data_IF_583473260723
#
_entry.id   IF_583473260723
#
_cell.length_a   1.000
_cell.length_b   1.000
_cell.length_c   1.000
_cell.angle_alpha   90.00
_cell.angle_beta   90.00
_cell.angle_gamma   90.00
#
_symmetry.space_group_name_H-M   'P 1'
#
loop_
_entity.id
_entity.type
_entity.pdbx_description
1 polymer ?
#
# COMPACT_ATOMS: atom_id res chain seq x y z
N UNK A 1 30.35 7.00 -7.40
CA UNK A 1 31.05 8.21 -6.17
C UNK A 1 31.24 7.59 -4.93
N UNK A 2 31.96 7.01 -4.24
CA UNK A 2 32.24 6.52 -2.82
C UNK A 2 32.11 7.26 -1.69
N UNK A 3 31.18 7.28 -0.92
CA UNK A 3 31.19 8.28 -0.19
C UNK A 3 32.00 8.09 1.35
N UNK A 4 32.58 9.21 1.70
CA UNK A 4 33.61 8.70 2.47
C UNK A 4 33.04 9.22 4.22
N UNK A 5 33.44 8.44 4.92
CA UNK A 5 32.81 9.17 6.42
C UNK A 5 33.83 8.91 7.44
N UNK A 6 35.06 8.74 6.71
CA UNK A 6 36.51 9.08 7.68
C UNK A 6 36.50 10.20 8.42
N UNK A 7 35.77 10.99 8.52
CA UNK A 7 36.36 12.14 9.24
C UNK A 7 35.01 12.51 10.14
N UNK A 8 34.07 11.78 10.51
CA UNK A 8 33.28 11.82 11.34
C UNK A 8 33.99 11.40 12.86
N UNK A 9 33.55 11.95 13.75
CA UNK A 9 34.20 11.02 15.25
C UNK A 9 32.94 9.96 15.11
N UNK A 10 33.29 9.20 16.65
CA UNK A 10 32.61 7.78 16.43
C UNK A 10 31.61 8.50 17.11
N UNK A 11 31.14 9.25 17.81
CA UNK A 11 30.27 9.54 18.64
C UNK A 11 28.87 10.02 17.37
N UNK A 12 30.06 10.85 16.25
CA UNK A 12 28.78 11.00 14.78
C UNK A 12 28.38 9.85 14.20
N UNK A 13 29.24 9.04 14.16
CA UNK A 13 28.72 7.87 13.62
C UNK A 13 28.01 7.03 14.08
N UNK A 14 27.90 6.92 15.13
CA UNK A 14 27.11 6.16 16.52
C UNK A 14 25.22 6.98 15.88
N UNK A 15 25.78 8.50 16.20
CA UNK A 15 23.83 9.40 16.10
C UNK A 15 23.94 8.68 14.25
N UNK A 16 24.51 8.76 13.47
CA UNK A 16 24.00 9.26 12.18
C UNK A 16 23.37 7.37 12.02
N UNK A 17 24.14 6.05 12.43
CA UNK A 17 24.11 4.89 12.36
C UNK A 17 22.18 4.54 12.90
N UNK A 18 22.03 5.43 14.30
CA UNK A 18 20.81 5.50 15.06
C UNK A 18 19.48 6.11 14.18
N UNK A 19 20.06 7.49 13.24
CA UNK A 19 19.29 8.03 12.87
C UNK A 19 19.15 6.78 11.44
N UNK A 20 19.73 6.02 10.84
CA UNK A 20 19.91 5.00 9.42
C UNK A 20 18.40 4.04 9.96
N UNK A 21 19.01 3.61 11.32
CA UNK A 21 18.27 2.47 11.34
C UNK A 21 16.77 2.63 11.55
N UNK A 22 16.51 4.04 12.62
CA UNK A 22 14.72 4.57 12.35
C UNK A 22 14.21 4.38 10.63
N UNK A 23 15.07 4.98 9.52
CA UNK A 23 14.63 4.76 8.55
C UNK A 23 14.33 3.46 7.50
N UNK A 24 15.66 2.78 7.75
CA UNK A 24 15.31 0.94 7.69
C UNK A 24 13.60 0.42 8.23
N UNK A 25 13.31 1.32 10.00
CA UNK A 25 12.34 0.31 10.63
C UNK A 25 11.02 0.94 9.95
N UNK A 26 10.84 2.51 9.41
CA UNK A 26 9.74 3.08 8.54
C UNK A 26 9.52 2.86 7.38
N UNK A 27 10.55 2.62 6.78
CA UNK A 27 10.46 1.43 5.51
C UNK A 27 10.02 0.22 5.69
N UNK A 28 10.58 -0.35 6.29
CA UNK A 28 9.87 -1.80 6.81
C UNK A 28 8.40 -1.84 7.37
N UNK A 29 8.17 -0.77 7.76
CA UNK A 29 6.49 -0.34 8.22
C UNK A 29 5.88 -0.05 7.02
N UNK A 30 6.53 0.65 6.53
CA UNK A 30 5.52 1.00 5.48
C UNK A 30 5.58 0.04 4.16
N UNK A 31 6.30 -0.73 3.87
CA UNK A 31 6.43 -1.91 2.87
C UNK A 31 5.54 -3.35 3.54
N UNK A 32 5.07 -3.49 4.70
CA UNK A 32 4.00 -4.22 5.78
C UNK A 32 2.93 -3.61 5.17
N UNK A 33 3.13 -2.73 5.62
CA UNK A 33 1.10 -2.01 5.61
C UNK A 33 0.81 -1.60 4.06
N UNK A 34 1.76 -1.76 3.18
CA UNK A 34 1.24 -1.86 1.86
C UNK A 34 0.82 -3.57 1.11
N UNK A 35 1.77 -4.21 1.96
CA UNK A 35 2.19 -5.83 1.93
C UNK A 35 0.51 -6.19 2.49
N UNK A 36 0.01 -5.94 3.52
CA UNK A 36 -1.10 -6.32 4.17
C UNK A 36 -2.76 -5.71 3.16
N UNK A 37 -2.12 -4.28 2.87
CA UNK A 37 -3.45 -4.23 1.61
C UNK A 37 -3.38 -4.91 0.64
N UNK A 38 -2.22 -5.34 -0.29
CA UNK A 38 -2.33 -6.20 -1.31
C UNK A 38 -2.80 -7.51 -1.12
N UNK A 39 -2.70 -7.91 -0.07
CA UNK A 39 -3.03 -9.32 0.65
C UNK A 39 -4.72 -8.98 0.50
N UNK A 40 -5.28 -8.29 1.01
CA UNK A 40 -6.51 -7.89 1.72
C UNK A 40 -7.22 -7.87 0.41
N UNK A 41 -6.53 -7.29 -0.57
CA UNK A 41 -6.98 -7.08 -2.42
C UNK A 41 -7.29 -8.26 -2.86
N UNK A 42 -5.87 -9.70 -2.45
CA UNK A 42 -6.09 -10.33 -3.61
C UNK A 42 -6.94 -11.19 -3.02
N UNK A 43 -7.54 -11.36 -1.70
CA UNK A 43 -8.20 -12.54 -0.98
C UNK A 43 -9.98 -11.60 -1.62
N UNK A 44 -9.92 -10.14 -1.45
CA UNK A 44 -11.46 -10.24 -1.98
C UNK A 44 -11.67 -10.43 -3.39
N UNK A 45 -10.51 -9.91 -4.57
CA UNK A 45 -10.52 -10.84 -5.66
C UNK A 45 -10.71 -11.97 -5.99
N UNK A 46 -9.85 -12.95 -4.79
CA UNK A 46 -10.70 -14.40 -4.87
C UNK A 46 -11.55 -14.69 -4.60
N UNK A 47 -12.18 -14.21 -3.50
CA UNK A 47 -13.56 -14.39 -3.01
C UNK A 47 -14.42 -14.34 -4.36
N UNK A 48 -14.38 -12.93 -5.22
CA UNK A 48 -15.03 -12.54 -6.13
C UNK A 48 -14.96 -13.66 -7.40
N UNK A 49 -13.63 -14.19 -7.52
CA UNK A 49 -13.57 -15.15 -8.36
C UNK A 49 -14.37 -16.64 -8.45
N UNK A 50 -14.27 -17.30 -7.11
CA UNK A 50 -15.36 -17.89 -6.16
C UNK A 50 -16.81 -17.74 -6.54
N UNK A 51 -16.82 -16.71 -6.04
CA UNK A 51 -18.64 -16.42 -6.51
C UNK A 51 -19.09 -16.51 -7.92
N UNK A 52 -18.37 -16.51 -8.86
CA UNK A 52 -18.17 -16.40 -10.29
C UNK A 52 -19.49 -15.90 -11.07
N UNK A 53 -19.99 -15.63 -12.15
CA UNK A 53 -20.52 -14.06 -13.36
C UNK A 53 -22.30 -15.23 -12.33
N UNK A 54 -22.29 -15.03 -11.29
CA UNK A 54 -23.93 -15.66 -10.52
C UNK A 54 -24.30 -14.55 -10.74
N UNK A 55 -24.92 -13.97 -12.13
CA UNK A 55 -26.02 -12.48 -12.02
C UNK A 55 -27.12 -12.23 -11.00
N UNK A 56 -27.81 -13.63 -10.85
CA UNK A 56 -29.06 -13.75 -9.82
C UNK A 56 -28.69 -13.21 -8.31
N UNK A 57 -27.47 -13.81 -7.85
CA UNK A 57 -26.70 -13.07 -6.38
C UNK A 57 -26.36 -11.36 -6.60
N UNK A 58 -25.82 -11.17 -7.73
CA UNK A 58 -24.93 -9.68 -7.61
C UNK A 58 -26.64 -9.05 -7.82
N UNK A 59 -27.62 -9.21 -8.08
CA UNK A 59 -28.90 -8.64 -8.11
C UNK A 59 -29.61 -8.09 -6.80
N UNK A 60 -29.64 -9.12 -5.70
CA UNK A 60 -30.15 -9.42 -4.53
C UNK A 60 -29.09 -9.24 -3.17
N UNK A 61 -27.88 -9.30 -3.35
CA UNK A 61 -26.73 -9.30 -2.29
C UNK A 61 -25.81 -8.52 -2.76
N UNK A 62 -25.37 -7.96 -1.68
CA UNK A 62 -24.01 -6.81 -1.61
C UNK A 62 -22.87 -8.07 -1.74
N UNK A 63 -22.24 -7.61 -3.04
CA UNK A 63 -21.05 -8.54 -3.65
C UNK A 63 -19.74 -8.70 -2.34
N UNK A 64 -19.79 -7.94 -1.36
CA UNK A 64 -18.35 -7.66 -0.71
C UNK A 64 -19.57 -8.86 0.68
N UNK A 65 -20.16 -8.15 1.17
CA UNK A 65 -20.42 -8.76 2.59
C UNK A 65 -21.56 -9.70 2.64
N UNK A 66 -22.10 -10.29 1.23
CA UNK A 66 -23.13 -10.96 0.86
C UNK A 66 -24.42 -11.32 1.33
N UNK A 67 -24.86 -9.85 2.54
CA UNK A 67 -26.00 -9.49 2.89
C UNK A 67 -27.07 -9.33 1.90
N UNK A 68 -28.51 -9.69 2.03
CA UNK A 68 -29.17 -9.14 1.10
C UNK A 68 -29.66 -7.89 1.11
N UNK A 69 -29.90 -7.06 0.04
CA UNK A 69 -30.31 -5.62 -0.26
C UNK A 69 -31.80 -5.52 0.59
N UNK A 70 -32.36 -4.79 1.49
CA UNK A 70 -33.27 -4.10 1.89
C UNK A 70 -33.55 -3.19 1.97
N UNK A 71 -34.88 -2.65 1.33
CA UNK A 71 -35.35 -1.43 1.27
C UNK A 71 -35.10 -0.61 2.75
N UNK A 72 -34.23 0.44 2.39
CA UNK A 72 -34.42 1.93 4.02
C UNK A 72 -33.13 1.14 4.39
N UNK A 73 -32.53 -0.09 5.04
CA UNK A 73 -31.60 -0.21 5.98
C UNK A 73 -30.30 -0.27 5.61
N UNK A 74 -30.58 -1.42 3.67
CA UNK A 74 -29.44 -2.24 2.99
C UNK A 74 -29.43 -1.25 1.23
N UNK A 75 -29.48 0.02 1.72
CA UNK A 75 -29.64 0.40 0.46
C UNK A 75 -28.48 0.20 -0.93
N UNK A 76 -28.81 -0.31 -2.27
CA UNK A 76 -28.01 -0.95 -3.28
C UNK A 76 -27.29 0.57 -3.84
N UNK A 77 -26.20 0.44 -4.13
CA UNK A 77 -25.33 1.62 -4.70
C UNK A 77 -24.23 0.76 -5.90
N UNK A 78 -23.92 1.24 -6.58
CA UNK A 78 -22.94 1.08 -7.78
C UNK A 78 -21.58 1.12 -7.32
N UNK A 79 -20.56 0.67 -7.50
CA UNK A 79 -19.18 1.00 -7.23
C UNK A 79 -18.81 1.82 -8.60
N UNK A 80 -17.96 2.87 -8.64
CA UNK A 80 -17.67 2.94 -9.60
C UNK A 80 -16.60 2.70 -10.95
N UNK A 81 -15.47 1.59 -9.93
CA UNK A 81 -14.45 1.16 -10.22
C UNK A 81 -14.75 -0.19 -11.21
N UNK A 82 -15.69 -1.11 -9.99
CA UNK A 82 -15.77 -2.43 -10.46
C UNK A 82 -17.42 -3.18 -11.10
N UNK A 83 -18.27 -1.42 -11.03
CA UNK A 83 -19.72 -1.47 -11.35
C UNK A 83 -20.53 -2.08 -10.78
N UNK A 84 -19.67 -3.55 -9.52
CA UNK A 84 -20.33 -4.04 -8.90
C UNK A 84 -22.00 -3.41 -7.41
N UNK A 85 -22.37 -3.87 -7.40
CA UNK A 85 -23.26 -3.94 -6.85
C UNK A 85 -22.73 -4.23 -4.98
N UNK A 86 -22.97 -2.96 -4.20
CA UNK A 86 -22.55 -3.27 -2.94
C UNK A 86 -23.41 -2.39 -1.79
N UNK A 87 -23.69 -2.71 -0.79
CA UNK A 87 -24.41 -2.12 0.64
C UNK A 87 -23.27 -0.40 1.18
N UNK A 88 -24.32 -0.06 1.34
CA UNK A 88 -23.97 1.28 2.53
C UNK A 88 -22.79 1.01 3.43
N UNK A 89 -22.64 -0.15 3.96
CA UNK A 89 -21.28 -0.63 5.15
C UNK A 89 -20.29 -1.24 4.11
N UNK A 90 -20.12 -1.76 3.33
CA UNK A 90 -19.23 -1.94 1.88
C UNK A 90 -18.67 -0.82 1.33
N UNK A 91 -19.25 0.33 1.47
CA UNK A 91 -18.94 1.77 0.49
C UNK A 91 -18.23 2.59 0.95
N UNK A 92 -17.98 3.65 0.14
CA UNK A 92 -17.64 5.20 0.29
C UNK A 92 -17.64 6.07 -0.53
N UNK A 93 -17.96 7.71 -0.29
CA UNK A 93 -18.22 8.16 -1.18
C UNK A 93 -17.39 9.10 -1.66
N UNK A 94 -17.07 8.86 -2.97
CA UNK A 94 -15.98 9.88 -3.56
C UNK A 94 -16.52 10.84 -3.99
N UNK A 95 -16.21 11.81 -2.74
CA UNK A 95 -16.52 13.77 -3.12
C UNK A 95 -16.12 14.06 -4.37
N UNK A 96 -14.96 14.12 -4.98
CA UNK A 96 -14.39 14.26 -6.66
C UNK A 96 -14.93 14.35 -7.51
N UNK A 97 -15.32 12.45 -7.30
CA UNK A 97 -16.07 11.82 -8.58
C UNK A 97 -17.90 11.85 -8.44
N UNK A 98 -18.27 11.93 -7.05
CA UNK A 98 -19.77 12.26 -7.36
C UNK A 98 -20.20 10.85 -6.87
N UNK A 99 -19.36 9.73 -6.84
CA UNK A 99 -20.28 8.78 -6.72
C UNK A 99 -19.90 7.18 -5.23
N UNK A 100 -20.15 6.05 -5.69
CA UNK A 100 -19.49 5.62 -4.47
C UNK A 100 -18.66 4.55 -4.87
N UNK A 101 -17.99 3.84 -4.08
CA UNK A 101 -16.21 3.01 -4.11
C UNK A 101 -16.67 1.76 -3.04
N UNK A 102 -16.46 0.74 -3.74
CA UNK A 102 -16.41 -0.60 -2.41
C UNK A 102 -14.84 -0.22 -1.90
N UNK A 103 -15.07 -1.00 -0.46
CA UNK A 103 -14.02 -0.75 0.27
C UNK A 103 -12.64 -1.43 -0.68
N UNK A 104 -12.67 -2.31 -1.71
CA UNK A 104 -11.29 -3.57 -2.12
C UNK A 104 -11.32 -2.16 -3.10
N UNK A 105 -11.80 -1.49 -4.20
CA UNK A 105 -11.47 -0.69 -5.04
C UNK A 105 -10.57 0.63 -4.64
N UNK A 106 -11.15 0.57 -3.38
CA UNK A 106 -10.71 2.35 -2.22
C UNK A 106 -9.50 1.89 -2.04
N UNK A 107 -9.10 0.41 -1.71
CA UNK A 107 -7.78 -0.10 -0.53
C UNK A 107 -7.01 -0.16 -1.94
N UNK A 108 -7.44 -0.72 -3.75
CA UNK A 108 -6.52 -0.49 -4.53
C UNK A 108 -6.05 0.89 -5.00
N UNK A 109 -7.14 1.89 -4.82
CA UNK A 109 -7.00 2.77 -5.08
C UNK A 109 -5.37 3.68 -4.43
N UNK A 110 -5.99 3.45 -3.11
CA UNK A 110 -4.64 3.50 -1.88
C UNK A 110 -3.25 2.84 -2.41
N UNK A 111 -3.72 1.48 -2.62
CA UNK A 111 -2.12 0.66 -3.27
C UNK A 111 -1.53 1.62 -4.19
N UNK A 112 -2.42 1.91 -5.17
CA UNK A 112 -1.56 2.55 -6.00
C UNK A 112 -1.41 3.50 -6.13
N UNK A 113 -1.78 4.38 -5.25
CA UNK A 113 -0.96 6.27 -4.80
C UNK A 113 0.43 5.75 -3.75
N UNK A 114 -0.26 4.78 -2.96
CA UNK A 114 0.80 4.91 -1.40
C UNK A 114 2.15 3.97 -2.24
N UNK A 115 2.01 3.06 -3.59
CA UNK A 115 3.19 2.77 -3.69
C UNK A 115 4.11 3.49 -4.38
N UNK A 116 3.62 4.33 -5.15
CA UNK A 116 4.79 5.62 -5.30
C UNK A 116 5.66 4.82 -6.52
N UNK A 117 5.28 4.35 -7.50
CA UNK A 117 5.70 3.58 -8.09
C UNK A 117 6.75 4.60 -8.84
N UNK A 118 6.01 5.73 -9.67
CA UNK A 118 6.51 6.77 -10.21
C UNK A 118 7.63 7.25 -9.97
N UNK A 119 8.21 7.34 -8.14
CA UNK A 119 9.16 8.38 -7.66
C UNK A 119 10.09 7.04 -7.29
N UNK A 120 9.80 5.83 -7.40
CA UNK A 120 10.61 4.58 -6.98
C UNK A 120 11.36 4.19 -8.27
N UNK A 121 10.86 4.33 -8.84
CA UNK A 121 11.33 3.68 -10.29
C UNK A 121 12.37 4.40 -11.17
N UNK A 122 11.95 6.53 -10.72
CA UNK A 122 12.96 7.45 -11.04
C UNK A 122 14.10 7.13 -10.22
N UNK A 123 14.01 6.71 -9.25
CA UNK A 123 15.18 6.90 -7.75
C UNK A 123 15.89 5.69 -7.95
N UNK A 124 15.25 4.11 -8.77
CA UNK A 124 16.07 3.20 -8.73
C UNK A 124 17.03 3.22 -10.76
N UNK A 125 16.30 4.19 -11.38
CA UNK A 125 16.87 4.27 -12.38
C UNK A 125 17.60 5.23 -12.42
N UNK A 126 18.18 5.94 -11.44
CA UNK A 126 19.36 7.16 -11.06
C UNK A 126 20.52 6.02 -10.35
N UNK A 127 19.75 5.28 -9.24
CA UNK A 127 20.85 4.66 -8.13
C UNK A 127 20.34 3.63 -8.25
N UNK A 128 21.85 3.07 -7.72
CA UNK A 128 21.87 1.54 -7.77
C UNK A 128 20.73 1.00 -6.09
N UNK A 129 20.38 1.79 -5.05
CA UNK A 129 20.31 1.63 -3.79
C UNK A 129 19.91 3.45 -2.91
N UNK A 130 19.21 3.19 -2.28
CA UNK A 130 18.65 4.32 -1.68
C UNK A 130 19.36 5.21 -0.92
N UNK A 131 19.22 6.07 -0.43
CA UNK A 131 20.37 6.59 0.23
C UNK A 131 20.48 6.16 2.14
N UNK A 132 19.68 5.33 2.62
CA UNK A 132 20.12 5.15 4.11
C UNK A 132 20.91 3.80 3.59
N UNK A 133 20.72 2.97 3.04
CA UNK A 133 21.03 1.37 2.19
C UNK A 133 22.91 2.06 1.73
N UNK A 134 22.87 3.18 1.53
CA UNK A 134 24.00 3.94 0.92
C UNK A 134 24.84 4.62 2.45
N UNK A 135 24.59 4.86 3.15
CA UNK A 135 25.58 5.24 4.35
C UNK A 135 25.77 4.01 5.26
N UNK A 136 24.62 3.07 5.15
CA UNK A 136 25.14 2.07 5.89
C UNK A 136 26.43 1.01 5.70
N UNK A 137 26.06 1.29 4.70
CA UNK A 137 27.64 0.51 4.01
C UNK A 137 28.50 1.04 4.23
N UNK A 138 28.72 2.20 3.99
CA UNK A 138 29.96 3.06 4.04
C UNK A 138 30.01 3.20 5.59
N UNK A 139 29.15 2.94 6.88
CA UNK A 139 29.92 3.29 8.31
C UNK A 139 30.19 1.67 8.50
N UNK A 140 29.81 0.84 8.01
CA UNK A 140 29.95 -0.56 7.89
C UNK A 140 31.50 -0.84 7.82
N UNK A 141 31.93 -0.30 6.48
CA UNK A 141 33.11 -0.09 6.00
C UNK A 141 34.54 0.52 7.08
N UNK A 142 33.81 1.45 7.62
CA UNK A 142 34.16 2.44 8.50
C UNK A 142 34.88 1.37 9.45
N UNK A 143 34.06 0.78 10.51
CA UNK A 143 33.85 -0.28 11.48
C UNK A 143 35.28 -1.37 11.34
N UNK A 144 35.18 -1.44 9.60
CA UNK A 144 35.64 -3.20 9.37
C UNK A 144 36.77 -2.59 8.71
N UNK A 145 37.14 -1.23 8.80
CA UNK A 145 38.73 -0.82 8.55
C UNK A 145 39.26 -0.95 6.76
N UNK A 146 38.04 -0.66 6.09
CA UNK A 146 37.81 -0.99 4.66
C UNK A 146 37.88 0.12 3.72
#
# INVERSE_FOLDING_TARGET
>A
KKLDLSKLTDEEAQHVWAVVQRDFDLRKKEEDRLGDLKTKIQKEDTKRELLGNQSRLTESYCIRCLQPFKFLVNTKRQCLDCQLHICKSCSRYNKREQGWVCDPCHMARVLKIGTLEWYHENVRARFKRFGSAKVMRSLFKRLSGD
#
